data_IF_923691519065
#
_entry.id   IF_923691519065
#
_cell.length_a   1.000
_cell.length_b   1.000
_cell.length_c   1.000
_cell.angle_alpha   90.00
_cell.angle_beta   90.00
_cell.angle_gamma   90.00
#
_symmetry.space_group_name_H-M   'P 1'
#
loop_
_entity.id
_entity.type
_entity.pdbx_description
1 polymer ?
#
# COMPACT_ATOMS: atom_id res chain seq x y z
N UNK A 1 3.83 -7.02 -7.54
CA UNK A 1 2.18 -7.77 -7.99
C UNK A 1 2.40 -7.77 -9.32
N UNK A 2 2.96 -9.08 -9.63
CA UNK A 2 2.89 -9.18 -10.76
C UNK A 2 1.90 -9.46 -11.89
N UNK A 3 1.85 -9.70 -13.23
CA UNK A 3 0.71 -9.31 -14.36
C UNK A 3 -0.11 -9.95 -14.03
N UNK A 4 0.09 -11.73 -14.05
CA UNK A 4 -0.81 -12.27 -13.55
C UNK A 4 -2.15 -11.73 -12.14
N UNK A 5 -1.80 -11.41 -11.14
CA UNK A 5 -2.36 -10.77 -10.48
C UNK A 5 -2.78 -9.61 -10.98
N UNK A 6 -2.55 -8.72 -11.49
CA UNK A 6 -3.22 -7.41 -11.97
C UNK A 6 -4.07 -8.10 -12.94
N UNK A 7 -4.33 -8.94 -13.97
CA UNK A 7 -5.33 -9.47 -14.49
C UNK A 7 -6.08 -10.06 -13.21
N UNK A 8 -5.91 -10.89 -12.74
CA UNK A 8 -6.54 -11.82 -11.71
C UNK A 8 -7.82 -10.53 -10.77
N UNK A 9 -7.39 -9.19 -10.83
CA UNK A 9 -7.65 -8.68 -9.34
C UNK A 9 -8.58 -8.23 -10.57
N UNK A 10 -8.05 -7.46 -11.76
CA UNK A 10 -9.06 -6.69 -12.64
C UNK A 10 -10.31 -7.90 -12.97
N UNK A 11 -10.06 -8.89 -13.49
CA UNK A 11 -11.29 -9.94 -13.28
C UNK A 11 -12.39 -9.85 -12.29
N UNK A 12 -11.74 -9.95 -10.71
CA UNK A 12 -12.55 -10.09 -9.62
C UNK A 12 -13.60 -9.12 -9.66
N UNK A 13 -13.09 -8.14 -10.77
CA UNK A 13 -14.79 -6.89 -10.70
C UNK A 13 -15.16 -6.36 -9.54
N UNK A 14 -14.29 -6.44 -8.48
CA UNK A 14 -15.23 -5.65 -7.63
C UNK A 14 -15.37 -6.79 -6.41
N UNK A 15 -15.29 -8.11 -6.53
CA UNK A 15 -15.54 -8.99 -5.57
C UNK A 15 -14.26 -9.18 -4.76
N UNK A 16 -14.53 -8.51 -3.14
CA UNK A 16 -13.52 -8.75 -2.44
C UNK A 16 -12.70 -9.89 -2.17
N UNK A 17 -13.25 -11.07 -2.16
CA UNK A 17 -13.11 -12.25 -1.75
C UNK A 17 -11.91 -12.92 -2.62
N UNK A 18 -12.71 -12.49 -4.16
CA UNK A 18 -11.67 -13.01 -5.52
C UNK A 18 -10.50 -12.23 -5.50
N UNK A 19 -10.51 -11.21 -4.78
CA UNK A 19 -9.27 -9.89 -4.76
C UNK A 19 -8.41 -10.76 -3.91
N UNK A 20 -8.87 -10.76 -2.65
CA UNK A 20 -8.40 -11.48 -1.22
C UNK A 20 -7.60 -12.60 -1.64
N UNK A 21 -8.13 -13.30 -2.92
CA UNK A 21 -7.45 -14.92 -3.24
C UNK A 21 -6.50 -14.73 -4.11
N UNK A 22 -6.73 -13.62 -5.07
CA UNK A 22 -5.70 -13.05 -6.11
C UNK A 22 -4.37 -12.48 -5.45
N UNK A 23 -4.60 -12.32 -4.02
CA UNK A 23 -3.72 -11.47 -3.08
C UNK A 23 -2.85 -12.52 -2.26
N UNK A 24 -3.12 -13.66 -2.37
CA UNK A 24 -3.05 -14.81 -1.44
C UNK A 24 -3.24 -14.66 -0.16
N UNK A 25 -4.68 -13.87 0.10
CA UNK A 25 -4.78 -13.65 1.63
C UNK A 25 -5.86 -14.51 2.02
N UNK A 26 -5.69 -15.59 2.96
CA UNK A 26 -7.21 -15.98 3.75
C UNK A 26 -6.87 -15.34 5.19
N UNK A 27 -8.64 -14.47 5.47
CA UNK A 27 -9.07 -14.06 6.66
C UNK A 27 -9.68 -14.85 7.33
N UNK A 28 -9.60 -15.32 8.26
CA UNK A 28 -10.30 -15.91 9.21
C UNK A 28 -10.73 -15.12 10.62
N UNK A 29 -12.05 -14.46 10.54
CA UNK A 29 -12.48 -13.79 12.05
C UNK A 29 -12.67 -14.52 13.10
N UNK A 30 -12.07 -14.34 14.19
CA UNK A 30 -11.52 -14.88 15.44
C UNK A 30 -12.43 -14.26 16.55
N UNK A 31 -12.47 -15.18 17.73
CA UNK A 31 -12.77 -14.61 19.03
C UNK A 31 -11.80 -14.17 19.59
N UNK A 32 -10.50 -14.64 19.68
CA UNK A 32 -9.88 -14.57 19.72
C UNK A 32 -8.39 -14.62 19.44
N UNK A 33 -7.21 -13.69 18.86
CA UNK A 33 -5.95 -14.21 18.07
C UNK A 33 -4.92 -13.93 19.12
N UNK A 34 -4.03 -13.93 19.78
CA UNK A 34 -2.66 -14.49 20.23
C UNK A 34 -1.99 -14.59 19.67
N UNK A 35 -1.72 -15.54 18.50
CA UNK A 35 -0.36 -15.46 17.38
C UNK A 35 0.74 -14.42 17.74
N UNK A 36 1.61 -14.15 18.01
CA UNK A 36 2.86 -13.84 17.07
C UNK A 36 2.87 -14.04 16.05
N UNK A 37 3.21 -13.09 15.33
CA UNK A 37 3.53 -13.26 13.48
C UNK A 37 4.41 -14.32 13.58
N UNK A 38 4.49 -15.57 12.84
CA UNK A 38 5.03 -16.43 12.04
C UNK A 38 4.60 -17.18 11.23
N UNK A 39 6.05 -17.92 10.68
CA UNK A 39 6.25 -18.29 9.20
C UNK A 39 5.12 -19.74 9.84
N UNK A 40 4.14 -20.40 8.81
CA UNK A 40 3.64 -21.50 9.06
C UNK A 40 3.49 -21.79 7.60
N UNK A 41 4.70 -22.81 7.41
CA UNK A 41 4.98 -23.36 6.31
C UNK A 41 5.20 -22.03 5.26
N UNK A 42 4.97 -22.27 3.95
CA UNK A 42 5.08 -20.91 3.10
C UNK A 42 4.44 -19.61 2.85
N UNK A 43 3.59 -19.94 4.55
CA UNK A 43 2.61 -18.29 4.64
C UNK A 43 2.93 -17.47 5.70
N UNK A 44 3.36 -16.26 5.93
CA UNK A 44 2.84 -15.51 6.94
C UNK A 44 2.06 -15.39 7.89
N UNK A 45 1.41 -16.30 8.55
CA UNK A 45 0.44 -15.72 9.87
C UNK A 45 0.45 -15.01 10.31
N UNK A 46 -0.33 -14.03 10.94
CA UNK A 46 -0.40 -12.87 12.43
C UNK A 46 -1.84 -12.42 12.09
N UNK A 47 -1.55 -12.28 13.48
CA UNK A 47 -3.33 -11.74 14.00
C UNK A 47 -3.48 -9.73 13.86
N UNK A 48 -4.38 -9.60 13.34
CA UNK A 48 -4.85 -8.34 12.98
C UNK A 48 -6.08 -7.77 13.62
N UNK A 49 -6.87 -6.41 13.52
CA UNK A 49 -7.61 -6.19 14.45
C UNK A 49 -7.81 -6.23 16.14
N UNK A 50 -8.67 -5.77 16.57
CA UNK A 50 -8.05 -5.78 18.01
C UNK A 50 -7.82 -5.08 18.71
N UNK A 51 -7.30 -3.81 18.29
CA UNK A 51 -6.99 -2.32 18.74
C UNK A 51 -8.11 -1.69 19.91
N UNK A 52 -8.00 -0.44 20.15
CA UNK A 52 -9.27 0.37 20.76
C UNK A 52 -9.99 0.26 19.52
N UNK A 53 -11.64 0.19 19.74
CA UNK A 53 -12.61 0.15 18.76
C UNK A 53 -12.99 -1.07 18.79
N UNK A 54 -12.83 -1.98 19.68
CA UNK A 54 -13.20 -3.63 19.35
C UNK A 54 -13.89 -3.85 17.78
N UNK A 55 -13.28 -3.77 16.96
CA UNK A 55 -13.19 -4.56 15.69
C UNK A 55 -12.72 -6.26 15.60
N UNK A 56 -13.72 -6.87 14.85
CA UNK A 56 -13.12 -8.36 15.01
C UNK A 56 -11.79 -8.84 14.87
N UNK A 57 -11.20 -9.51 15.73
CA UNK A 57 -9.80 -9.75 15.58
C UNK A 57 -10.01 -11.05 14.37
N UNK A 58 -9.02 -10.72 13.85
CA UNK A 58 -8.47 -11.86 12.40
C UNK A 58 -7.18 -12.14 12.44
N UNK A 59 -7.10 -13.79 12.20
CA UNK A 59 -6.29 -14.22 11.58
C UNK A 59 -6.33 -14.27 10.07
N UNK A 60 -5.11 -13.70 9.80
CA UNK A 60 -4.49 -13.37 8.40
C UNK A 60 -3.50 -14.35 8.25
N UNK A 61 -3.98 -15.14 7.15
CA UNK A 61 -2.77 -16.04 6.38
C UNK A 61 -2.37 -15.05 4.94
N UNK A 62 -1.29 -15.11 4.60
CA UNK A 62 -0.86 -14.42 3.27
C UNK A 62 0.11 -15.71 2.85
N UNK A 63 0.08 -16.28 1.68
CA UNK A 63 0.84 -17.19 1.30
C UNK A 63 1.41 -16.86 0.58
N UNK A 64 3.14 -16.75 0.24
CA UNK A 64 4.30 -16.14 -0.17
C UNK A 64 4.01 -16.71 -1.57
N UNK A 65 3.78 -17.77 -1.37
CA UNK A 65 4.27 -18.49 -3.24
C UNK A 65 3.13 -17.65 -4.22
N UNK A 66 1.93 -17.17 -3.73
CA UNK A 66 1.35 -16.56 -4.95
C UNK A 66 2.08 -15.03 -5.31
N UNK A 67 3.51 -14.96 -4.98
CA UNK A 67 4.08 -13.82 -5.12
C UNK A 67 5.10 -14.15 -6.16
N UNK A 68 5.54 -15.77 -5.90
CA UNK A 68 7.07 -16.79 -6.30
C UNK A 68 7.99 -16.50 -4.84
N UNK A 69 7.41 -15.79 -3.36
CA UNK A 69 8.28 -15.60 -2.33
C UNK A 69 8.20 -16.73 -1.62
N UNK A 70 8.79 -16.96 -0.68
CA UNK A 70 8.87 -17.98 0.60
C UNK A 70 8.73 -16.82 1.95
N UNK A 71 7.75 -17.64 2.79
CA UNK A 71 8.17 -17.47 4.41
C UNK A 71 9.70 -17.59 4.54
N UNK A 72 9.87 -16.60 5.40
CA UNK A 72 11.60 -16.35 5.96
C UNK A 72 11.36 -15.17 7.03
N UNK A 73 12.05 -15.58 8.79
CA UNK A 73 11.96 -14.80 9.64
C UNK A 73 13.23 -14.06 9.33
N UNK A 74 13.05 -12.72 9.27
CA UNK A 74 14.44 -12.14 9.77
C UNK A 74 15.30 -11.80 11.26
N UNK A 75 16.08 -11.57 11.16
CA UNK A 75 17.04 -11.83 12.20
C UNK A 75 16.55 -11.21 13.51
N UNK A 76 15.48 -10.46 13.37
CA UNK A 76 14.55 -9.93 14.83
C UNK A 76 13.33 -10.89 15.08
N UNK A 77 13.18 -12.22 14.53
CA UNK A 77 12.33 -12.93 14.34
C UNK A 77 10.86 -13.07 14.24
N UNK A 78 10.75 -11.85 13.23
CA UNK A 78 10.03 -11.15 12.64
C UNK A 78 9.47 -12.18 10.98
N UNK A 79 8.10 -12.69 10.49
CA UNK A 79 8.30 -13.69 9.42
C UNK A 79 7.95 -12.50 8.52
N UNK A 80 8.36 -12.23 7.33
CA UNK A 80 7.99 -11.81 6.19
C UNK A 80 7.74 -12.50 4.79
N UNK A 81 7.15 -12.52 3.80
CA UNK A 81 7.34 -12.59 2.19
C UNK A 81 8.77 -12.36 1.79
N UNK A 82 9.52 -13.25 1.37
CA UNK A 82 10.77 -12.55 0.93
C UNK A 82 11.23 -13.75 -0.11
N UNK A 83 12.11 -13.35 -0.98
CA UNK A 83 12.92 -14.59 -1.85
C UNK A 83 13.50 -15.18 -1.30
N UNK A 84 13.93 -15.04 0.16
CA UNK A 84 14.70 -16.21 0.98
C UNK A 84 15.73 -15.61 2.06
N UNK A 85 16.82 -15.82 2.57
CA UNK A 85 17.53 -15.49 3.52
C UNK A 85 18.44 -14.52 2.81
N UNK A 86 19.27 -13.69 3.28
CA UNK A 86 20.97 -13.42 2.90
C UNK A 86 21.40 -13.43 4.65
N UNK A 87 23.05 -13.47 4.72
CA UNK A 87 24.18 -13.43 5.66
C UNK A 87 23.45 -12.39 6.40
N UNK A 88 24.02 -12.39 7.93
CA UNK A 88 23.15 -11.27 8.66
C UNK A 88 24.21 -10.59 8.50
N UNK A 89 24.19 -9.04 7.78
CA UNK A 89 24.71 -7.69 7.57
C UNK A 89 24.40 -6.73 8.65
N UNK A 90 24.81 -5.53 8.90
CA UNK A 90 24.11 -4.72 9.74
C UNK A 90 24.18 -3.45 8.49
N UNK A 91 24.89 -3.91 7.40
CA UNK A 91 24.17 -3.03 6.26
C UNK A 91 23.71 -3.66 5.09
N UNK A 92 22.59 -2.46 4.75
CA UNK A 92 21.88 -2.97 3.68
C UNK A 92 22.43 -2.95 2.10
N UNK A 93 22.80 -4.40 1.63
CA UNK A 93 22.77 -5.07 0.33
C UNK A 93 21.87 -4.26 -0.77
N UNK A 94 22.18 -3.35 -1.74
CA UNK A 94 21.61 -3.60 -2.92
C UNK A 94 21.97 -3.77 -3.91
N UNK A 95 21.04 -4.82 -4.74
CA UNK A 95 21.63 -5.33 -6.05
C UNK A 95 20.81 -4.48 -7.22
N UNK A 96 20.92 -3.92 -8.24
CA UNK A 96 20.16 -3.56 -9.39
C UNK A 96 20.51 -4.30 -10.23
N UNK A 97 19.21 -4.76 -11.27
CA UNK A 97 18.89 -5.28 -11.99
C UNK A 97 18.06 -4.36 -12.90
N UNK A 98 18.71 -3.47 -13.54
CA UNK A 98 17.15 -2.62 -14.72
C UNK A 98 16.45 -1.65 -13.68
N UNK A 99 15.47 -2.20 -13.45
CA UNK A 99 14.02 -1.46 -12.56
C UNK A 99 14.06 -2.33 -11.20
N UNK A 100 14.76 -3.30 -11.48
CA UNK A 100 14.45 -4.61 -9.96
C UNK A 100 15.30 -3.89 -9.31
N UNK A 101 15.26 -3.99 -7.77
CA UNK A 101 15.96 -4.05 -6.81
C UNK A 101 15.84 -4.75 -6.01
N UNK A 102 17.14 -5.86 -5.82
CA UNK A 102 17.10 -6.42 -4.63
C UNK A 102 18.00 -6.38 -3.26
N UNK A 103 16.94 -5.90 -2.22
CA UNK A 103 17.72 -5.48 -1.11
C UNK A 103 17.99 -6.64 -0.06
N UNK A 104 19.11 -7.21 0.91
CA UNK A 104 19.40 -7.65 1.75
C UNK A 104 19.31 -6.93 3.12
N UNK A 105 18.71 -7.00 3.58
CA UNK A 105 18.15 -6.51 5.15
C UNK A 105 17.91 -7.40 6.63
N UNK A 106 18.52 -7.28 7.58
CA UNK A 106 18.07 -8.03 8.81
C UNK A 106 18.09 -9.62 8.40
N UNK A 107 18.78 -10.10 7.51
CA UNK A 107 18.84 -11.32 7.21
C UNK A 107 17.90 -11.92 5.95
N UNK A 108 16.97 -10.70 5.47
CA UNK A 108 15.57 -11.02 4.86
C UNK A 108 16.48 -10.55 3.23
N UNK A 109 15.99 -11.49 2.02
CA UNK A 109 15.98 -11.05 0.61
C UNK A 109 14.88 -10.18 0.13
N UNK A 110 14.95 -8.94 0.09
CA UNK A 110 13.64 -8.45 -0.57
C UNK A 110 13.97 -8.10 -1.89
N UNK A 111 12.46 -7.88 -3.04
CA UNK A 111 12.65 -7.27 -4.00
C UNK A 111 11.75 -6.26 -3.82
N UNK A 112 12.34 -4.66 -4.74
CA UNK A 112 11.31 -4.24 -5.50
C UNK A 112 11.29 -3.64 -6.97
N UNK A 113 10.17 -2.81 -7.33
CA UNK A 113 10.45 -3.05 -9.01
C UNK A 113 10.54 -1.54 -8.38
N UNK A 114 11.75 -0.47 -9.26
CA UNK A 114 11.37 0.92 -9.29
C UNK A 114 10.14 1.25 -10.19
N UNK A 115 9.49 2.01 -9.64
CA UNK A 115 8.22 2.82 -10.29
C UNK A 115 8.44 3.23 -11.74
N UNK A 116 7.65 3.43 -12.47
CA UNK A 116 7.96 3.92 -14.18
C UNK A 116 8.58 5.06 -13.76
N UNK A 117 9.30 5.06 -15.31
CA UNK A 117 10.28 5.99 -15.33
C UNK A 117 11.15 6.54 -13.92
N UNK A 118 11.60 5.79 -12.96
CA UNK A 118 12.66 5.30 -12.70
C UNK A 118 13.63 4.16 -12.85
N UNK A 119 14.61 4.28 -12.57
CA UNK A 119 15.74 3.05 -12.83
C UNK A 119 16.41 2.76 -11.24
N UNK A 120 17.02 1.57 -11.16
CA UNK A 120 17.81 1.43 -9.64
C UNK A 120 19.12 1.62 -10.23
N UNK A 121 19.48 2.09 -8.97
CA UNK A 121 20.84 2.63 -8.87
C UNK A 121 21.34 1.98 -7.76
N UNK A 122 22.99 1.23 -8.56
CA UNK A 122 23.62 0.56 -7.30
C UNK A 122 24.76 1.98 -6.69
N UNK A 123 24.97 2.62 -7.06
CA UNK A 123 25.56 3.85 -6.06
C UNK A 123 24.53 4.60 -5.22
N UNK A 124 23.41 4.78 -5.31
CA UNK A 124 22.70 5.09 -4.39
C UNK A 124 21.78 4.09 -3.61
N UNK A 125 22.07 2.82 -3.99
CA UNK A 125 21.35 1.55 -3.15
C UNK A 125 19.93 1.70 -3.44
N UNK A 126 19.26 2.58 -4.18
CA UNK A 126 17.92 2.57 -4.59
C UNK A 126 17.72 3.32 -5.62
N UNK A 127 16.19 3.09 -5.49
CA UNK A 127 15.87 3.81 -7.62
C UNK A 127 15.46 5.07 -7.00
N UNK A 128 16.06 5.69 -8.30
CA UNK A 128 16.79 6.74 -9.13
C UNK A 128 15.31 7.67 -10.30
N UNK A 129 15.25 8.69 -10.48
CA UNK A 129 14.63 9.13 -11.65
C UNK A 129 15.31 9.25 -12.92
N UNK A 130 14.66 8.44 -13.73
CA UNK A 130 15.62 8.18 -15.34
C UNK A 130 15.54 9.42 -15.84
N UNK A 131 14.66 10.37 -15.79
CA UNK A 131 13.97 11.83 -16.54
C UNK A 131 14.99 12.99 -16.75
N UNK A 132 14.47 13.90 -16.97
CA UNK A 132 14.85 15.37 -17.20
C UNK A 132 15.24 15.61 -15.54
N UNK A 133 16.80 16.69 -15.49
CA UNK A 133 16.68 17.12 -13.74
C UNK A 133 15.56 17.81 -13.36
N UNK A 134 15.39 17.67 -12.59
CA UNK A 134 14.49 19.02 -11.85
C UNK A 134 14.95 19.40 -10.39
N UNK A 135 14.16 20.50 -9.87
CA UNK A 135 14.48 20.88 -8.24
C UNK A 135 12.81 20.78 -7.64
N UNK A 136 12.35 20.68 -8.01
CA UNK A 136 10.94 20.06 -7.63
C UNK A 136 9.98 19.60 -8.69
N UNK A 137 8.69 18.85 -8.10
CA UNK A 137 7.53 18.25 -8.58
C UNK A 137 7.02 19.41 -9.40
N UNK A 138 6.15 18.95 -10.61
CA UNK A 138 5.36 19.69 -11.08
C UNK A 138 4.07 19.31 -11.74
N UNK A 139 3.16 20.00 -12.47
CA UNK A 139 2.45 19.62 -12.94
C UNK A 139 2.46 20.02 -14.45
N UNK A 140 1.95 19.15 -15.68
CA UNK A 140 1.77 19.34 -16.93
C UNK A 140 0.34 19.05 -17.20
N UNK A 141 -0.35 19.41 -17.44
CA UNK A 141 -2.13 19.47 -17.16
C UNK A 141 -2.45 18.75 -15.95
N UNK A 142 -2.98 17.99 -16.43
CA UNK A 142 -3.61 17.08 -15.22
C UNK A 142 -2.41 15.49 -14.92
N UNK A 143 -1.31 15.88 -15.89
CA UNK A 143 0.04 14.88 -15.30
C UNK A 143 0.81 15.13 -14.48
N UNK A 144 1.14 14.23 -13.15
CA UNK A 144 1.89 15.02 -12.40
C UNK A 144 3.27 14.46 -12.64
N UNK A 145 4.15 15.03 -12.44
CA UNK A 145 5.60 14.36 -13.03
C UNK A 145 6.50 15.04 -11.16
N UNK A 146 6.68 14.28 -10.92
CA UNK A 146 7.62 13.41 -9.85
C UNK A 146 8.72 14.18 -10.03
N UNK A 147 9.10 14.70 -8.94
CA UNK A 147 10.59 15.05 -8.79
C UNK A 147 11.76 14.15 -7.90
N UNK A 148 12.69 12.90 -7.85
CA UNK A 148 13.30 12.01 -7.80
C UNK A 148 14.49 12.53 -6.38
N UNK A 149 13.89 13.44 -4.93
CA UNK A 149 14.74 14.04 -4.49
C UNK A 149 16.16 13.81 -4.10
N UNK A 150 16.63 12.28 -4.32
CA UNK A 150 18.17 12.34 -4.38
C UNK A 150 18.83 12.20 -5.04
N UNK A 151 17.93 11.95 -7.22
CA UNK A 151 19.03 11.86 -7.93
C UNK A 151 19.00 13.44 -8.43
N UNK A 152 18.00 14.09 -8.20
CA UNK A 152 16.88 15.63 -8.98
C UNK A 152 16.78 15.27 -10.22
N UNK A 153 16.28 14.22 -10.60
CA UNK A 153 15.86 13.80 -12.10
C UNK A 153 14.27 13.60 -12.23
N UNK A 154 13.74 13.78 -12.55
CA UNK A 154 11.89 13.31 -12.94
C UNK A 154 11.48 12.01 -12.72
N UNK A 155 10.85 11.26 -12.32
CA UNK A 155 10.57 10.09 -12.45
C UNK A 155 9.38 9.91 -13.17
N UNK A 156 8.97 8.58 -13.58
CA UNK A 156 8.22 8.75 -14.08
C UNK A 156 6.43 9.51 -13.83
N UNK A 157 5.53 10.50 -15.45
CA UNK A 157 4.53 10.66 -14.73
C UNK A 157 3.18 9.94 -14.88
N UNK A 158 2.62 10.47 -13.74
CA UNK A 158 1.60 9.79 -13.02
C UNK A 158 0.57 10.95 -13.96
N UNK A 159 -0.33 9.84 -14.29
CA UNK A 159 -1.60 10.69 -15.33
C UNK A 159 -2.85 11.11 -13.65
N UNK A 160 -3.12 12.09 -13.71
CA UNK A 160 -4.52 12.28 -12.34
C UNK A 160 -5.34 12.26 -12.88
N UNK A 161 -5.96 12.32 -14.44
CA UNK A 161 -7.11 12.03 -14.73
C UNK A 161 -7.43 11.03 -14.69
N UNK A 162 -6.79 9.81 -15.07
CA UNK A 162 -6.92 8.15 -14.87
C UNK A 162 -7.42 7.91 -13.43
N UNK A 163 -6.79 8.50 -12.71
CA UNK A 163 -7.13 8.30 -11.03
C UNK A 163 -8.33 9.17 -10.89
N UNK A 164 -9.10 9.60 -11.45
CA UNK A 164 -10.32 10.31 -11.33
C UNK A 164 -9.94 12.25 -10.67
N UNK A 165 -8.69 12.35 -10.07
CA UNK A 165 -7.86 13.26 -10.05
C UNK A 165 -7.56 14.41 -11.07
N UNK A 166 -7.25 15.57 -10.38
CA UNK A 166 -6.34 16.62 -11.08
C UNK A 166 -5.40 16.41 -10.34
N UNK A 167 -4.08 17.12 -11.56
CA UNK A 167 -2.86 17.66 -10.88
C UNK A 167 -2.87 19.14 -10.47
N UNK A 168 -2.41 19.47 -9.64
CA UNK A 168 -2.69 21.00 -8.78
C UNK A 168 -1.13 21.29 -8.65
N UNK A 169 -0.65 22.43 -8.56
CA UNK A 169 0.62 22.80 -7.97
C UNK A 169 0.79 23.49 -6.85
N UNK A 170 1.62 23.51 -6.23
CA UNK A 170 1.41 24.18 -4.04
C UNK A 170 2.69 24.96 -4.78
N UNK A 171 2.94 25.79 -5.23
CA UNK A 171 3.91 26.76 -5.26
C UNK A 171 5.39 26.37 -5.28
N UNK A 172 5.84 26.33 -3.97
CA UNK A 172 7.27 26.28 -3.47
C UNK A 172 6.76 25.11 -3.02
N UNK A 173 5.88 24.42 -2.64
CA UNK A 173 5.89 23.16 -1.90
C UNK A 173 5.59 21.64 -2.72
N UNK A 174 5.59 21.91 -4.02
CA UNK A 174 5.77 20.95 -5.12
C UNK A 174 4.42 21.03 -5.70
N UNK A 175 3.92 19.60 -5.94
CA UNK A 175 2.64 19.33 -7.14
C UNK A 175 2.36 18.00 -6.98
N UNK A 176 1.05 17.90 -7.41
CA UNK A 176 0.38 16.61 -6.89
C UNK A 176 -1.00 16.09 -7.02
N UNK A 177 -1.36 15.14 -7.59
CA UNK A 177 -2.55 14.84 -7.62
C UNK A 177 -3.58 14.79 -6.52
N UNK A 178 -5.06 15.51 -6.65
CA UNK A 178 -6.03 15.73 -6.17
C UNK A 178 -7.00 15.65 -6.07
N UNK A 179 -7.95 15.83 -5.52
CA UNK A 179 -9.36 15.70 -5.65
C UNK A 179 -9.73 17.06 -6.61
N UNK A 180 -10.67 16.77 -7.65
CA UNK A 180 -11.15 17.93 -8.51
C UNK A 180 -11.92 19.34 -7.42
N UNK A 181 -11.80 20.43 -8.56
CA UNK A 181 -12.20 21.16 -7.41
C UNK A 181 -13.94 21.59 -7.48
N UNK A 182 -14.82 20.33 -8.41
CA UNK A 182 -15.88 20.49 -8.32
C UNK A 182 -16.65 18.84 -7.13
N UNK A 183 -15.04 18.79 -6.42
CA UNK A 183 -15.42 17.90 -5.66
C UNK A 183 -16.53 17.93 -4.57
N UNK A 184 -17.41 16.86 -4.08
CA UNK A 184 -18.64 16.65 -3.34
C UNK A 184 -17.88 17.68 -2.03
N UNK A 185 -16.69 17.11 -1.33
CA UNK A 185 -15.85 17.75 -0.49
C UNK A 185 -14.39 17.71 -0.68
N UNK A 186 -13.80 18.32 0.41
CA UNK A 186 -12.41 18.25 0.59
C UNK A 186 -11.85 16.99 0.76
N UNK A 187 -10.40 16.79 0.99
CA UNK A 187 -9.43 16.12 2.09
C UNK A 187 -10.10 16.44 3.34
N UNK A 188 -11.20 16.10 4.09
CA UNK A 188 -11.50 15.89 5.05
C UNK A 188 -11.26 14.52 5.78
N UNK A 189 -11.43 14.38 7.12
CA UNK A 189 -11.46 13.15 8.19
C UNK A 189 -13.14 12.84 7.89
N UNK A 190 -13.07 11.69 8.38
CA UNK A 190 -14.92 11.05 8.24
C UNK A 190 -15.32 11.75 9.29
N UNK A 191 -16.50 11.96 9.50
CA UNK A 191 -17.55 12.11 10.48
C UNK A 191 -18.63 11.34 11.01
N UNK A 192 -18.53 11.28 12.17
CA UNK A 192 -20.14 9.49 12.51
C UNK A 192 -21.29 10.34 12.65
N UNK A 193 -22.50 10.86 12.21
CA UNK A 193 -23.70 11.47 12.21
C UNK A 193 -24.78 9.90 12.52
N UNK A 194 -25.60 9.39 13.77
CA UNK A 194 -26.59 8.95 13.94
C UNK A 194 -26.65 7.50 13.43
N UNK A 195 -24.95 6.62 13.83
CA UNK A 195 -24.42 5.46 13.33
C UNK A 195 -24.03 5.28 12.09
N UNK A 196 -23.81 6.53 11.14
CA UNK A 196 -23.35 6.60 9.59
C UNK A 196 -21.67 7.23 9.59
N UNK A 197 -21.25 6.99 9.14
CA UNK A 197 -19.36 6.97 9.23
C UNK A 197 -19.47 8.13 7.32
N UNK A 198 -19.86 9.68 7.33
CA UNK A 198 -19.60 9.97 6.62
C UNK A 198 -18.08 10.54 5.95
N UNK A 199 -17.80 10.41 4.63
CA UNK A 199 -16.06 10.88 4.64
C UNK A 199 -16.24 10.98 2.69
N UNK A 200 -15.40 12.15 2.93
CA UNK A 200 -14.73 11.73 1.46
C UNK A 200 -13.90 10.71 0.72
N UNK A 201 -14.16 10.24 -0.22
CA UNK A 201 -12.98 9.38 -1.12
C UNK A 201 -11.86 9.93 -1.61
N UNK A 202 -11.07 9.01 -2.05
CA UNK A 202 -9.82 9.91 -2.89
C UNK A 202 -10.25 10.71 -3.76
N UNK A 203 -11.51 10.49 -4.54
CA UNK A 203 -11.77 10.80 -5.62
C UNK A 203 -12.66 12.04 -5.26
N UNK A 204 -12.58 12.50 -4.55
CA UNK A 204 -13.37 13.55 -3.55
C UNK A 204 -15.61 13.39 -3.84
N UNK A 205 -15.58 12.67 -3.67
CA UNK A 205 -17.08 11.72 -3.96
C UNK A 205 -17.58 11.83 -2.41
N UNK A 206 -18.37 12.36 -1.41
CA UNK A 206 -19.19 11.84 -0.47
C UNK A 206 -19.40 10.41 -0.39
N UNK A 207 -19.09 9.26 0.63
CA UNK A 207 -19.42 8.32 0.67
C UNK A 207 -19.85 8.51 2.62
N UNK A 208 -20.89 7.15 2.54
CA UNK A 208 -21.82 6.80 3.77
C UNK A 208 -21.27 5.40 4.72
N UNK A 209 -21.64 5.25 5.46
CA UNK A 209 -20.95 4.01 6.06
C UNK A 209 -21.95 3.39 6.89
N UNK A 210 -23.48 2.69 7.19
CA UNK A 210 -24.03 2.21 7.78
C UNK A 210 -23.21 1.62 9.27
N UNK A 211 -22.99 1.84 10.25
CA UNK A 211 -22.55 0.61 11.06
C UNK A 211 -23.33 -0.05 11.56
N UNK A 212 -24.76 0.62 11.77
CA UNK A 212 -25.51 -0.30 12.45
C UNK A 212 -26.34 -1.08 11.61
N UNK A 213 -26.30 -0.34 10.35
CA UNK A 213 -27.00 -2.04 9.20
C UNK A 213 -25.53 -3.29 9.22
N UNK A 214 -24.65 -2.87 9.52
CA UNK A 214 -23.23 -3.76 9.67
C UNK A 214 -23.08 -4.66 10.38
N UNK A 215 -23.88 -4.33 11.80
CA UNK A 215 -24.14 -4.52 13.04
C UNK A 215 -23.13 -4.40 13.87
N UNK A 216 -23.23 -3.23 14.03
CA UNK A 216 -22.40 -2.27 14.94
C UNK A 216 -23.70 -1.47 16.35
N UNK A 217 -22.56 -1.10 16.92
CA UNK A 217 -23.69 0.18 17.90
C UNK A 217 -23.92 0.95 17.22
N UNK A 218 -23.38 1.70 16.61
CA UNK A 218 -22.74 2.89 16.19
C UNK A 218 -21.70 3.36 15.54
N UNK A 219 -21.32 4.54 15.78
CA UNK A 219 -20.01 5.28 15.34
C UNK A 219 -19.21 6.36 16.39
N UNK A 220 -18.29 7.04 16.17
CA UNK A 220 -17.89 7.64 16.69
C UNK A 220 -16.69 8.77 15.98
N UNK A 221 -16.63 10.00 15.27
CA UNK A 221 -15.38 10.35 14.68
C UNK A 221 -15.62 9.57 13.10
N UNK A 222 -14.72 8.90 12.90
CA UNK A 222 -14.96 8.04 11.40
C UNK A 222 -14.66 6.53 11.60
N UNK A 223 -15.11 6.11 12.67
CA UNK A 223 -15.05 4.48 13.02
C UNK A 223 -16.46 4.24 13.66
N UNK A 224 -16.75 2.73 13.15
CA UNK A 224 -18.00 1.81 13.77
C UNK A 224 -17.44 1.64 14.98
N UNK A 225 -18.53 1.86 16.13
CA UNK A 225 -18.75 1.46 17.65
C UNK A 225 -18.99 -0.18 17.65
N UNK A 226 -18.36 -1.42 18.41
CA UNK A 226 -19.15 -2.48 18.42
C UNK A 226 -20.00 -2.70 19.47
N UNK A 227 -20.61 -3.47 19.33
CA UNK A 227 -21.64 -3.94 20.63
C UNK A 227 -21.00 -4.90 21.86
#
# INVERSE_FOLDING_TARGET
>A
MNHDQIVCVVRAGGDCERVRECLGFTIEVVETCELAPRCDEDAVTFCTGGGAFGEPRMRVRQACAVHDLVCVASTDGSPRCALGTCPPSDAIVTTCNGRSLTTCSGGVLTTGTCRAGSECSETAGTCVGAGAACTRETCEGDVFVPCEPISGRTAGPIDCAALGMRCRGFGTLGAGCVAPDDAECGSGGGSCRDGVIEYCGHDGVRRAYDCVAHGFEGCVSDRCVPR
#
